data_IF_882625096403
#
_entry.id   IF_882625096403
#
_cell.length_a   1.000
_cell.length_b   1.000
_cell.length_c   1.000
_cell.angle_alpha   90.00
_cell.angle_beta   90.00
_cell.angle_gamma   90.00
#
_symmetry.space_group_name_H-M   'P 1'
#
loop_
_entity.id
_entity.type
_entity.pdbx_description
1 polymer ?
#
# COMPACT_ATOMS: atom_id res chain seq x y z
N UNK A 1 3.42 -23.36 -4.08
CA UNK A 1 3.54 -22.53 -3.57
C UNK A 1 3.78 -22.14 -2.28
N UNK A 2 4.00 -21.29 -1.50
CA UNK A 2 4.62 -20.98 0.06
C UNK A 2 3.42 -21.85 0.49
N UNK A 3 3.50 -22.58 1.95
CA UNK A 3 2.31 -23.40 2.58
C UNK A 3 2.18 -24.70 1.59
N UNK A 4 2.59 -25.37 0.50
CA UNK A 4 2.46 -26.27 -0.09
C UNK A 4 3.72 -27.28 0.25
N UNK A 5 3.50 -28.53 -0.63
CA UNK A 5 4.30 -29.47 -0.31
C UNK A 5 5.03 -29.32 -1.69
N UNK A 6 5.95 -29.89 -1.96
CA UNK A 6 6.38 -30.40 -3.07
C UNK A 6 7.78 -32.06 -3.37
N UNK A 7 7.46 -32.49 -4.28
CA UNK A 7 7.72 -33.89 -4.39
C UNK A 7 9.23 -33.64 -5.06
N UNK A 8 10.33 -33.88 -4.72
CA UNK A 8 11.41 -34.12 -5.69
C UNK A 8 11.58 -35.91 -6.17
N UNK A 9 11.10 -36.62 -7.43
CA UNK A 9 11.08 -38.02 -7.35
C UNK A 9 12.30 -38.47 -7.64
N UNK A 10 12.79 -39.73 -7.05
CA UNK A 10 13.48 -40.62 -8.31
C UNK A 10 12.77 -41.13 -9.30
N UNK A 11 13.93 -41.59 -9.62
CA UNK A 11 13.65 -42.74 -10.89
C UNK A 11 12.89 -44.31 -10.38
N UNK A 12 12.34 -44.40 -10.90
CA UNK A 12 11.28 -45.32 -10.38
C UNK A 12 11.54 -46.87 -10.54
N UNK A 13 12.23 -47.03 -11.84
CA UNK A 13 12.76 -48.10 -12.28
C UNK A 13 13.79 -48.78 -11.65
N UNK A 14 14.73 -48.19 -10.39
CA UNK A 14 15.81 -48.35 -10.11
C UNK A 14 15.82 -48.94 -8.58
N UNK A 15 16.58 -49.96 -7.86
CA UNK A 15 16.62 -49.81 -6.23
C UNK A 15 18.22 -49.34 -6.10
N UNK A 16 18.54 -48.06 -5.62
CA UNK A 16 19.53 -47.76 -5.29
C UNK A 16 20.38 -47.91 -4.00
N UNK A 17 21.71 -48.16 -4.02
CA UNK A 17 22.61 -48.70 -2.31
C UNK A 17 22.51 -47.70 -1.98
N UNK A 18 22.18 -46.38 -2.08
CA UNK A 18 22.18 -45.31 -1.58
C UNK A 18 22.04 -44.19 -2.47
N UNK A 19 21.09 -43.06 -1.50
CA UNK A 19 20.14 -41.87 -1.73
C UNK A 19 20.79 -40.89 -0.82
N UNK A 20 21.30 -40.00 -1.52
CA UNK A 20 21.70 -38.30 -0.94
C UNK A 20 21.13 -37.56 -1.40
N UNK A 21 20.68 -36.31 -0.47
CA UNK A 21 20.13 -35.13 -1.20
C UNK A 21 20.64 -34.07 -0.37
N UNK A 22 21.08 -32.86 -1.04
CA UNK A 22 21.63 -32.20 -0.75
C UNK A 22 20.62 -30.72 -1.52
N UNK A 23 20.86 -29.47 -0.98
CA UNK A 23 20.23 -28.78 -0.87
C UNK A 23 22.14 -27.28 -1.18
N UNK A 24 21.92 -27.26 -2.24
CA UNK A 24 23.87 -26.52 -2.72
C UNK A 24 24.42 -27.73 -2.65
N UNK A 25 25.42 -27.45 -1.26
CA UNK A 25 26.20 -28.76 -1.10
C UNK A 25 26.03 -28.79 0.17
N UNK A 26 24.64 -28.26 1.40
CA UNK A 26 24.42 -28.85 2.01
C UNK A 26 23.78 -30.27 2.58
N UNK A 27 24.12 -30.91 2.90
CA UNK A 27 22.87 -32.20 2.75
C UNK A 27 22.51 -32.31 4.24
N UNK A 28 20.98 -32.71 3.31
CA UNK A 28 19.59 -32.69 4.08
C UNK A 28 19.09 -33.55 4.64
N UNK A 29 19.09 -34.81 3.95
CA UNK A 29 18.37 -36.17 3.62
C UNK A 29 18.98 -37.07 3.07
N UNK A 30 18.98 -38.45 3.51
CA UNK A 30 18.95 -39.27 2.50
C UNK A 30 18.90 -41.03 3.22
N UNK A 31 19.53 -41.86 2.28
CA UNK A 31 19.17 -43.48 2.95
C UNK A 31 20.33 -44.01 2.26
N UNK A 32 20.90 -45.20 3.16
CA UNK A 32 22.05 -45.41 3.69
C UNK A 32 21.62 -46.91 3.55
N UNK A 33 21.81 -47.79 2.54
CA UNK A 33 21.41 -49.49 2.00
C UNK A 33 20.59 -49.27 2.92
N UNK A 34 20.80 -50.98 3.94
CA UNK A 34 19.74 -51.39 4.79
C UNK A 34 19.84 -50.57 6.35
N UNK A 35 20.73 -49.49 6.19
CA UNK A 35 20.54 -48.97 7.73
C UNK A 35 19.49 -47.86 7.66
N UNK A 36 18.63 -47.68 6.80
CA UNK A 36 17.16 -46.78 7.18
C UNK A 36 17.91 -45.29 6.49
N UNK A 37 16.73 -44.72 7.01
CA UNK A 37 16.41 -42.98 6.46
C UNK A 37 17.32 -42.49 7.37
N UNK A 38 17.94 -40.96 6.88
CA UNK A 38 18.58 -39.83 7.81
C UNK A 38 18.80 -38.27 7.31
N UNK A 39 18.05 -37.38 8.22
CA UNK A 39 17.43 -36.29 8.36
C UNK A 39 18.74 -35.60 8.61
N UNK A 40 19.78 -34.68 8.06
CA UNK A 40 20.36 -33.54 9.00
C UNK A 40 19.54 -32.52 9.17
N UNK A 41 20.27 -31.88 10.87
CA UNK A 41 19.51 -31.09 11.20
C UNK A 41 19.34 -29.27 10.98
N UNK A 42 19.44 -29.52 9.47
CA UNK A 42 19.62 -28.26 9.00
C UNK A 42 18.23 -27.53 9.55
N UNK A 43 18.66 -26.15 10.03
CA UNK A 43 17.61 -25.35 10.69
C UNK A 43 16.42 -25.35 9.80
N UNK A 44 16.51 -25.17 8.51
CA UNK A 44 15.59 -24.74 7.25
C UNK A 44 14.44 -25.46 7.12
N UNK A 45 15.24 -26.12 7.38
CA UNK A 45 14.36 -27.99 7.01
C UNK A 45 13.75 -28.61 8.21
N UNK A 46 13.77 -28.36 9.24
CA UNK A 46 13.47 -28.80 10.80
C UNK A 46 12.25 -29.31 10.75
N UNK A 47 11.99 -30.61 10.78
CA UNK A 47 10.55 -30.99 10.52
C UNK A 47 9.34 -30.86 9.29
N UNK A 48 10.44 -30.58 7.94
CA UNK A 48 9.62 -30.36 6.56
C UNK A 48 9.57 -31.62 5.83
N UNK A 49 10.56 -32.45 5.93
CA UNK A 49 11.32 -33.16 5.03
C UNK A 49 10.70 -34.54 5.33
N UNK A 50 10.48 -35.55 4.03
CA UNK A 50 10.31 -36.63 4.29
C UNK A 50 10.50 -37.18 3.16
N UNK A 51 11.25 -38.39 3.34
CA UNK A 51 11.66 -39.72 2.21
C UNK A 51 10.71 -40.86 2.16
N UNK A 52 10.09 -41.19 0.54
CA UNK A 52 9.57 -42.43 0.46
C UNK A 52 10.35 -43.43 0.48
N UNK A 53 9.57 -44.64 0.46
CA UNK A 53 10.35 -46.01 -0.17
C UNK A 53 11.48 -45.94 -1.26
N UNK A 54 11.20 -44.80 -2.68
CA UNK A 54 11.56 -44.56 -3.83
C UNK A 54 12.85 -43.91 -3.68
N UNK A 55 12.87 -43.23 -2.62
CA UNK A 55 14.25 -42.29 -1.79
C UNK A 55 13.72 -40.80 -2.56
N UNK A 56 12.56 -40.67 -2.70
CA UNK A 56 11.69 -39.09 -2.95
C UNK A 56 11.72 -38.49 -2.33
N UNK A 57 12.19 -37.36 -2.32
CA UNK A 57 12.37 -36.40 -1.23
C UNK A 57 10.99 -35.45 -1.15
N UNK A 58 10.09 -35.11 -0.23
CA UNK A 58 9.09 -34.37 -0.47
C UNK A 58 9.76 -33.29 0.80
N UNK A 59 9.33 -32.05 0.49
CA UNK A 59 9.48 -30.96 1.50
C UNK A 59 8.16 -30.51 1.88
N UNK A 60 7.45 -30.48 3.07
CA UNK A 60 5.97 -30.25 2.77
C UNK A 60 5.96 -28.79 3.90
N UNK A 61 5.24 -27.82 3.67
CA UNK A 61 4.73 -26.21 4.36
C UNK A 61 5.96 -25.68 3.72
N UNK A 62 6.60 -25.36 2.52
CA UNK A 62 7.48 -24.83 1.68
C UNK A 62 7.39 -23.43 1.96
N UNK A 63 8.40 -22.42 2.16
CA UNK A 63 8.82 -21.40 2.28
C UNK A 63 9.78 -20.82 0.70
N UNK A 64 9.76 -19.50 0.75
CA UNK A 64 10.34 -18.74 -0.13
C UNK A 64 11.99 -19.38 0.17
N UNK A 65 12.23 -19.44 1.18
CA UNK A 65 13.78 -19.79 1.81
C UNK A 65 14.41 -21.44 1.10
N UNK A 66 13.08 -21.83 0.79
CA UNK A 66 13.77 -23.28 0.35
C UNK A 66 13.70 -23.34 -0.82
N UNK A 67 13.62 -22.10 -1.67
CA UNK A 67 14.18 -21.69 -3.05
C UNK A 67 15.55 -21.96 -3.21
N UNK A 68 15.97 -22.79 -4.32
CA UNK A 68 17.36 -23.49 -4.50
C UNK A 68 17.27 -24.70 -5.25
N UNK A 69 18.83 -25.01 -5.95
CA UNK A 69 19.22 -26.04 -6.28
C UNK A 69 19.11 -26.99 -5.47
N UNK A 70 18.56 -28.27 -5.37
CA UNK A 70 19.02 -29.56 -4.50
C UNK A 70 19.15 -30.21 -5.54
N UNK A 71 20.37 -31.30 -5.16
CA UNK A 71 21.07 -32.01 -5.61
C UNK A 71 20.61 -33.52 -5.14
N UNK A 72 20.79 -34.38 -5.97
CA UNK A 72 20.55 -35.65 -5.70
C UNK A 72 21.43 -36.99 -5.95
N UNK A 73 22.40 -37.33 -5.53
CA UNK A 73 23.27 -38.35 -5.81
C UNK A 73 22.58 -39.56 -5.33
N UNK A 74 22.42 -40.43 -6.51
CA UNK A 74 22.37 -42.05 -6.37
C UNK A 74 23.16 -42.64 -6.28
N UNK A 75 23.38 -43.55 -6.04
CA UNK A 75 24.56 -44.71 -5.92
C UNK A 75 23.72 -46.22 -6.20
N UNK A 76 24.70 -46.65 -7.62
CA UNK A 76 24.80 -48.46 -7.66
C UNK A 76 25.74 -48.54 -8.05
N UNK A 77 25.74 -50.09 -7.09
CA UNK A 77 26.73 -50.30 -7.48
C UNK A 77 28.50 -49.87 -7.31
N UNK A 78 29.27 -49.24 -8.28
CA UNK A 78 30.34 -48.38 -8.35
C UNK A 78 29.90 -47.37 -8.92
N UNK A 79 28.45 -47.20 -9.71
CA UNK A 79 28.17 -45.84 -10.12
C UNK A 79 27.69 -44.77 -9.33
N UNK A 80 27.95 -43.64 -9.85
CA UNK A 80 27.28 -42.50 -9.47
C UNK A 80 26.36 -41.99 -10.18
N UNK A 81 25.30 -41.41 -9.97
CA UNK A 81 24.33 -40.79 -10.62
C UNK A 81 23.62 -39.56 -10.26
N UNK A 82 24.41 -38.33 -10.66
CA UNK A 82 23.91 -37.19 -10.20
C UNK A 82 22.78 -36.57 -11.33
N UNK A 83 21.80 -35.66 -10.49
CA UNK A 83 20.48 -35.17 -10.98
C UNK A 83 20.13 -34.05 -9.81
N UNK A 84 19.98 -32.88 -10.38
CA UNK A 84 19.42 -32.24 -9.94
C UNK A 84 18.40 -31.35 -10.38
N UNK A 85 17.76 -30.54 -9.22
CA UNK A 85 16.36 -30.21 -9.45
C UNK A 85 16.27 -28.37 -9.17
N UNK A 86 15.61 -27.68 -9.92
CA UNK A 86 15.54 -26.50 -9.16
C UNK A 86 14.18 -26.39 -8.49
N UNK A 87 13.64 -25.89 -7.22
CA UNK A 87 12.73 -25.35 -7.27
C UNK A 87 12.82 -24.03 -6.39
N UNK A 88 11.68 -23.42 -7.01
CA UNK A 88 11.14 -21.72 -6.71
C UNK A 88 9.89 -22.41 -6.28
N UNK A 89 9.85 -21.45 -4.81
CA UNK A 89 8.65 -20.85 -4.31
C UNK A 89 8.28 -19.95 -4.43
N UNK A 90 7.06 -19.58 -4.94
CA UNK A 90 6.15 -18.10 -4.62
C UNK A 90 5.47 -18.00 -3.64
N UNK A 91 5.58 -16.70 -3.00
CA UNK A 91 4.83 -16.38 -2.05
C UNK A 91 3.76 -15.58 -2.55
N UNK A 92 2.44 -15.50 -1.82
CA UNK A 92 1.35 -14.78 -2.51
C UNK A 92 1.43 -13.21 -2.51
N UNK A 93 1.43 -12.79 -3.93
CA UNK A 93 1.30 -11.40 -3.79
C UNK A 93 0.31 -10.94 -3.14
N UNK A 94 0.60 -9.61 -2.43
CA UNK A 94 -0.61 -8.72 -1.39
C UNK A 94 -1.47 -8.71 -2.58
N UNK A 95 -2.79 -8.56 -2.17
CA UNK A 95 -4.20 -8.19 -2.99
C UNK A 95 -3.82 -6.63 -3.20
N UNK A 96 -3.58 -6.24 -4.66
CA UNK A 96 -3.54 -4.81 -5.08
C UNK A 96 -4.66 -3.58 -4.30
N UNK A 97 -4.31 -3.05 -3.74
CA UNK A 97 -5.77 -1.93 -3.43
C UNK A 97 -5.19 -0.87 -4.57
N UNK A 98 -5.65 -0.47 -5.21
CA UNK A 98 -6.31 0.29 -6.02
C UNK A 98 -7.03 1.42 -5.55
N UNK A 99 -5.68 2.94 -5.56
CA UNK A 99 -6.25 3.91 -4.94
C UNK A 99 -6.90 4.79 -6.59
N UNK A 100 -7.36 5.50 -6.49
CA UNK A 100 -8.20 6.52 -7.33
C UNK A 100 -7.97 7.95 -7.14
N UNK A 101 -6.74 8.67 -7.81
CA UNK A 101 -6.66 9.97 -7.25
C UNK A 101 -7.30 11.03 -8.63
N UNK A 102 -7.82 12.07 -8.33
CA UNK A 102 -8.98 13.03 -8.79
C UNK A 102 -7.67 14.19 -8.56
N UNK A 103 -6.77 14.20 -9.71
CA UNK A 103 -6.29 15.81 -9.77
C UNK A 103 -7.14 16.65 -10.74
N UNK A 104 -8.19 17.38 -9.63
CA UNK A 104 -8.70 18.68 -10.29
C UNK A 104 -8.11 19.93 -10.06
N UNK A 105 -7.77 20.31 -11.65
CA UNK A 105 -6.68 20.88 -11.65
C UNK A 105 -7.77 22.18 -12.13
N UNK A 106 -7.50 23.18 -11.50
CA UNK A 106 -8.40 24.40 -11.22
C UNK A 106 -7.96 25.69 -12.79
N UNK A 107 -8.29 25.32 -13.59
CA UNK A 107 -8.20 26.54 -14.61
C UNK A 107 -8.62 25.85 -15.63
N UNK A 108 -9.35 26.39 -16.30
CA UNK A 108 -9.63 26.29 -17.50
C UNK A 108 -9.55 25.80 -18.67
N UNK A 109 -10.89 24.95 -18.85
CA UNK A 109 -11.48 24.83 -20.44
C UNK A 109 -10.64 23.24 -21.28
N UNK A 110 -11.26 22.61 -21.25
CA UNK A 110 -10.82 21.02 -22.34
C UNK A 110 -9.86 20.04 -21.72
N UNK A 111 -10.56 19.18 -21.71
CA UNK A 111 -9.75 17.95 -21.50
C UNK A 111 -9.27 17.56 -19.94
N UNK A 112 -10.06 17.25 -19.07
CA UNK A 112 -9.38 16.62 -18.13
C UNK A 112 -9.06 15.33 -18.29
N UNK A 113 -7.89 15.09 -18.37
CA UNK A 113 -6.73 13.77 -18.88
C UNK A 113 -6.45 13.46 -17.47
N UNK A 114 -7.24 12.41 -17.12
CA UNK A 114 -7.33 11.20 -16.23
C UNK A 114 -6.13 10.93 -15.91
N UNK A 115 -4.85 11.04 -15.16
CA UNK A 115 -3.82 10.01 -15.19
C UNK A 115 -4.02 8.98 -14.49
N UNK A 116 -3.69 7.70 -14.49
CA UNK A 116 -4.27 7.03 -14.39
C UNK A 116 -2.90 6.56 -13.16
N UNK A 117 -2.37 6.29 -12.40
CA UNK A 117 -1.45 5.59 -11.58
C UNK A 117 -1.96 4.21 -10.73
N UNK A 118 -0.91 3.62 -11.91
CA UNK A 118 -1.26 2.08 -11.51
C UNK A 118 -0.02 1.77 -10.62
N UNK A 119 0.37 1.56 -9.12
CA UNK A 119 1.40 1.01 -8.78
C UNK A 119 1.03 -0.80 -8.37
N UNK A 120 1.91 -1.28 -9.62
CA UNK A 120 1.98 -2.91 -9.60
C UNK A 120 2.92 -2.63 -10.44
N UNK A 121 4.49 -3.47 -10.55
CA UNK A 121 5.25 -3.64 -11.45
C UNK A 121 4.82 -4.30 -12.78
N UNK A 122 5.30 -3.58 -13.43
CA UNK A 122 5.58 -4.13 -14.92
C UNK A 122 4.23 -3.53 -15.57
N UNK A 123 4.91 -2.22 -16.60
CA UNK A 123 4.03 -1.88 -17.32
C UNK A 123 4.89 -1.92 -18.98
N UNK A 124 3.49 -2.56 -19.51
CA UNK A 124 4.11 -2.57 -21.15
C UNK A 124 3.17 -1.88 -21.64
N UNK A 125 3.93 -1.20 -22.82
CA UNK A 125 3.03 0.24 -23.36
C UNK A 125 2.48 -0.65 -24.62
N UNK A 126 1.01 -0.34 -24.66
CA UNK A 126 0.43 0.04 -25.75
C UNK A 126 -0.29 1.18 -26.04
N UNK A 127 -0.70 1.08 -27.90
CA UNK A 127 -1.52 2.71 -28.05
C UNK A 127 -2.64 3.51 -27.70
N UNK A 128 -2.68 4.30 -27.35
CA UNK A 128 -3.28 5.40 -27.27
C UNK A 128 -4.62 4.88 -26.10
N UNK A 129 -4.44 5.66 -24.70
CA UNK A 129 -5.36 6.17 -23.86
C UNK A 129 -5.98 4.28 -23.17
N UNK A 130 -5.77 3.42 -23.16
CA UNK A 130 -5.91 2.23 -22.59
C UNK A 130 -4.85 2.24 -21.72
N UNK A 131 -4.71 2.31 -20.40
CA UNK A 131 -3.65 1.55 -19.39
C UNK A 131 -4.42 -0.03 -18.55
N UNK A 132 -3.76 -0.77 -18.81
CA UNK A 132 -4.49 -1.85 -18.08
C UNK A 132 -2.91 -2.33 -17.05
N UNK A 133 -3.00 -2.73 -16.08
CA UNK A 133 -2.47 -3.02 -15.20
C UNK A 133 -2.65 -4.73 -15.37
N UNK A 134 -1.46 -5.54 -15.54
CA UNK A 134 -1.60 -7.01 -15.86
C UNK A 134 -0.73 -7.29 -14.89
N UNK A 135 -1.31 -7.46 -13.56
CA UNK A 135 -0.51 -7.86 -12.62
C UNK A 135 -0.05 -9.73 -12.99
N UNK A 136 1.38 -10.14 -13.46
CA UNK A 136 1.97 -11.44 -13.51
C UNK A 136 1.99 -12.07 -12.30
N UNK A 137 0.98 -13.19 -12.23
CA UNK A 137 1.12 -13.96 -10.90
C UNK A 137 1.72 -15.30 -11.26
N UNK A 138 2.95 -15.43 -11.26
CA UNK A 138 3.04 -17.04 -11.45
C UNK A 138 3.02 -17.54 -10.55
N UNK A 139 1.59 -17.98 -9.48
CA UNK A 139 1.27 -18.88 -8.62
C UNK A 139 -0.17 -19.18 -9.54
N UNK A 140 -0.73 -18.25 -10.64
CA UNK A 140 -1.97 -18.35 -10.69
C UNK A 140 -1.90 -17.81 -12.48
N UNK A 141 -2.54 -19.02 -13.23
CA UNK A 141 -2.75 -18.82 -14.72
C UNK A 141 -4.21 -17.52 -14.85
N UNK A 142 -4.77 -17.27 -13.95
CA UNK A 142 -5.87 -16.75 -13.97
C UNK A 142 -5.94 -14.96 -13.99
N UNK A 143 -5.57 -14.34 -15.44
CA UNK A 143 -5.49 -13.10 -15.69
C UNK A 143 -7.09 -12.49 -15.16
N UNK A 144 -7.18 -11.77 -13.98
CA UNK A 144 -8.35 -11.04 -13.97
C UNK A 144 -8.47 -9.75 -14.52
N UNK A 145 -9.11 -9.62 -15.77
CA UNK A 145 -9.66 -8.56 -16.54
C UNK A 145 -10.73 -8.05 -15.31
N UNK A 146 -10.92 -6.68 -14.73
CA UNK A 146 -11.29 -5.44 -14.42
C UNK A 146 -12.13 -4.78 -15.08
N UNK A 147 -13.25 -5.31 -15.71
CA UNK A 147 -14.29 -4.24 -16.06
C UNK A 147 -14.71 -3.06 -15.72
N UNK A 148 -14.80 -2.20 -16.54
CA UNK A 148 -15.42 -0.98 -16.12
C UNK A 148 -17.07 -0.57 -15.46
N UNK A 149 -17.24 -2.13 -15.32
CA UNK A 149 -18.70 -2.03 -15.13
C UNK A 149 -19.12 -2.18 -13.58
N UNK A 150 -18.04 -2.68 -12.77
CA UNK A 150 -18.17 -3.24 -11.32
C UNK A 150 -17.42 -2.20 -10.35
N UNK A 151 -16.94 -0.74 -11.42
CA UNK A 151 -16.55 0.50 -11.07
C UNK A 151 -17.45 1.34 -10.69
N UNK A 152 -18.47 1.15 -11.35
CA UNK A 152 -19.65 1.81 -11.01
C UNK A 152 -20.58 2.23 -9.49
N UNK A 153 -20.14 1.54 -8.54
CA UNK A 153 -20.86 1.27 -7.27
C UNK A 153 -20.37 1.57 -6.08
N UNK A 154 -18.60 2.00 -6.10
CA UNK A 154 -17.96 2.25 -5.38
C UNK A 154 -17.55 4.12 -5.39
N UNK A 155 -18.53 5.06 -6.54
CA UNK A 155 -18.18 6.11 -6.73
C UNK A 155 -19.47 7.10 -6.23
N UNK A 156 -20.54 6.46 -5.35
CA UNK A 156 -21.74 6.87 -5.80
C UNK A 156 -22.38 7.55 -4.15
N UNK A 157 -20.78 7.14 -3.02
CA UNK A 157 -22.19 7.75 -1.97
C UNK A 157 -20.55 9.00 -1.44
N UNK A 158 -19.99 9.08 -1.86
CA UNK A 158 -19.24 10.70 -1.44
C UNK A 158 -19.46 11.94 -2.44
N UNK A 159 -20.34 12.29 -3.41
CA UNK A 159 -20.44 13.35 -3.92
C UNK A 159 -21.35 14.21 -2.89
N UNK A 160 -21.31 14.31 -2.30
CA UNK A 160 -21.79 15.19 -1.41
C UNK A 160 -21.24 15.86 -0.32
N UNK A 161 -20.61 17.06 -0.13
CA UNK A 161 -19.93 17.61 1.13
C UNK A 161 -19.11 18.93 0.58
N UNK A 162 -18.00 19.24 -0.90
CA UNK A 162 -16.82 19.78 -0.72
C UNK A 162 -17.82 20.91 -1.99
N UNK A 163 -18.55 21.59 -1.53
CA UNK A 163 -19.18 22.83 -2.61
C UNK A 163 -20.04 23.73 -1.39
N UNK A 164 -20.96 23.67 -0.18
CA UNK A 164 -21.53 23.83 0.71
C UNK A 164 -20.40 24.39 1.79
N UNK A 165 -20.15 22.87 2.53
CA UNK A 165 -19.13 23.48 3.50
C UNK A 165 -18.22 24.50 3.33
N UNK A 166 -17.30 24.80 2.11
CA UNK A 166 -16.18 26.11 1.54
C UNK A 166 -17.47 27.67 1.63
N UNK A 167 -18.67 27.33 0.79
CA UNK A 167 -19.85 28.09 0.65
C UNK A 167 -20.00 29.04 1.97
N UNK A 168 -20.40 27.95 3.26
CA UNK A 168 -21.07 28.57 4.20
C UNK A 168 -19.58 28.74 5.10
N UNK A 169 -18.43 28.65 4.98
CA UNK A 169 -17.24 28.75 5.97
C UNK A 169 -16.91 30.32 5.20
N UNK A 170 -17.37 30.68 4.04
CA UNK A 170 -17.22 31.96 3.35
C UNK A 170 -18.30 32.53 3.75
N UNK A 171 -19.24 32.44 3.77
CA UNK A 171 -20.75 32.92 4.55
C UNK A 171 -20.52 33.07 6.36
N UNK A 172 -19.92 32.40 7.12
CA UNK A 172 -19.59 32.44 8.39
C UNK A 172 -18.58 33.61 8.58
N UNK A 173 -17.55 33.30 7.51
CA UNK A 173 -16.29 34.77 7.83
C UNK A 173 -16.75 35.85 7.63
N UNK A 174 -17.46 36.11 6.55
CA UNK A 174 -18.30 37.35 6.07
C UNK A 174 -18.81 37.72 7.11
N UNK A 175 -20.01 37.25 7.68
CA UNK A 175 -20.75 37.76 8.49
C UNK A 175 -19.96 38.10 10.16
N UNK A 176 -19.23 37.45 10.89
CA UNK A 176 -18.19 37.48 11.69
C UNK A 176 -17.30 38.49 11.61
N UNK A 177 -16.53 38.94 10.29
CA UNK A 177 -16.15 40.27 9.64
C UNK A 177 -17.03 41.61 9.74
N UNK A 178 -18.24 41.64 9.36
CA UNK A 178 -19.23 42.75 9.37
C UNK A 178 -19.60 42.86 10.83
N UNK A 179 -19.88 41.66 11.78
CA UNK A 179 -20.38 42.36 12.96
C UNK A 179 -18.92 43.00 13.52
N UNK A 180 -17.89 42.47 13.29
CA UNK A 180 -16.67 43.32 13.82
C UNK A 180 -16.13 44.66 13.52
N UNK A 181 -16.72 44.93 12.51
CA UNK A 181 -16.55 46.60 11.42
C UNK A 181 -17.79 47.28 12.03
N UNK A 182 -19.12 46.83 12.33
CA UNK A 182 -20.07 47.67 12.83
C UNK A 182 -19.53 47.66 14.19
N UNK A 183 -19.46 46.93 15.10
CA UNK A 183 -19.18 47.29 16.25
C UNK A 183 -17.64 48.36 16.86
N UNK A 184 -16.61 48.48 15.90
CA UNK A 184 -15.44 49.59 16.02
C UNK A 184 -16.09 50.96 15.42
N UNK A 185 -17.26 50.98 14.60
CA UNK A 185 -18.01 51.87 14.25
C UNK A 185 -18.36 53.00 15.16
N UNK A 186 -19.16 51.90 16.11
CA UNK A 186 -20.40 52.22 16.95
C UNK A 186 -19.19 52.65 18.52
N UNK A 187 -18.04 52.19 18.32
CA UNK A 187 -17.19 52.63 19.17
C UNK A 187 -16.34 53.93 18.83
N UNK A 188 -15.79 53.96 17.67
CA UNK A 188 -15.90 55.63 17.05
C UNK A 188 -16.68 56.52 17.20
N UNK A 189 -18.09 56.07 17.17
CA UNK A 189 -18.96 57.08 17.27
C UNK A 189 -19.17 57.67 18.81
N UNK A 190 -18.78 56.49 19.05
CA UNK A 190 -19.20 56.76 20.84
C UNK A 190 -17.87 58.08 21.61
N UNK A 191 -16.77 57.50 21.10
CA UNK A 191 -15.40 58.39 21.07
C UNK A 191 -15.96 59.68 20.73
N UNK A 192 -16.04 59.61 19.17
CA UNK A 192 -16.21 61.40 18.33
C UNK A 192 -17.43 62.49 19.44
N UNK A 193 -18.18 60.91 20.01
CA UNK A 193 -19.79 61.93 20.62
C UNK A 193 -18.93 62.14 22.00
N UNK A 194 -18.41 61.52 22.68
CA UNK A 194 -17.58 61.83 24.11
C UNK A 194 -16.60 62.87 24.30
N UNK A 195 -15.36 62.87 23.18
CA UNK A 195 -14.66 64.25 23.09
C UNK A 195 -15.55 65.52 22.79
N UNK A 196 -16.70 65.51 22.08
CA UNK A 196 -17.77 66.47 21.39
C UNK A 196 -18.07 67.25 22.86
N UNK A 197 -18.64 66.44 23.47
CA UNK A 197 -19.89 66.55 24.91
C UNK A 197 -18.32 67.51 25.68
N UNK A 198 -17.28 66.77 25.99
CA UNK A 198 -16.35 67.30 26.98
C UNK A 198 -15.83 68.61 26.45
N UNK A 199 -15.47 68.67 25.09
CA UNK A 199 -15.18 70.15 24.25
C UNK A 199 -16.53 71.23 24.61
N UNK A 200 -17.87 70.69 24.29
CA UNK A 200 -19.09 71.17 24.87
C UNK A 200 -18.99 72.18 26.01
N UNK A 201 -18.47 71.02 27.28
CA UNK A 201 -18.45 71.62 28.59
C UNK A 201 -17.38 72.48 29.33
N UNK A 202 -15.79 72.35 28.41
CA UNK A 202 -15.17 73.24 28.47
C UNK A 202 -15.37 74.39 28.39
N UNK A 203 -15.95 74.98 27.29
CA UNK A 203 -16.07 76.10 26.38
C UNK A 203 -17.53 76.91 27.32
N UNK A 204 -18.34 76.04 28.09
CA UNK A 204 -19.39 76.42 28.76
C UNK A 204 -18.62 76.90 30.06
N UNK A 205 -18.05 76.18 30.64
CA UNK A 205 -17.15 76.61 31.80
C UNK A 205 -16.02 77.68 31.55
N UNK A 206 -15.33 77.95 30.34
CA UNK A 206 -14.70 79.14 30.12
C UNK A 206 -15.92 80.34 30.11
N UNK A 207 -16.75 80.04 29.55
CA UNK A 207 -17.10 81.32 28.81
C UNK A 207 -18.40 81.74 30.30
N UNK A 208 -18.72 81.00 31.14
CA UNK A 208 -19.04 81.42 32.72
C UNK A 208 -17.52 82.01 33.39
N UNK A 209 -16.63 81.44 33.13
CA UNK A 209 -15.52 82.73 34.18
C UNK A 209 -15.39 83.74 33.28
N UNK A 210 -15.25 83.95 32.36
CA UNK A 210 -15.15 85.37 31.37
C UNK A 210 -16.68 85.94 31.95
N UNK A 211 -17.62 85.54 32.11
CA UNK A 211 -18.87 86.80 32.77
C UNK A 211 -18.40 87.28 34.33
N UNK A 212 -17.76 86.42 34.83
CA UNK A 212 -17.20 86.64 36.41
C UNK A 212 -16.39 87.63 36.41
N UNK A 213 -15.67 88.25 35.38
CA UNK A 213 -14.49 88.63 35.62
C UNK A 213 -14.75 90.41 34.74
N UNK A 214 -16.09 90.40 34.66
CA UNK A 214 -16.58 91.82 34.17
C UNK A 214 -17.72 92.66 34.96
N UNK A 215 -17.47 92.31 36.02
CA UNK A 215 -18.22 93.14 37.38
C UNK A 215 -16.67 93.78 38.00
#
# INVERSE_FOLDING_TARGET
>A
MEGDSVTLKTDDKQRYDKIEWRFGEERIAGIKGVNGTYYDEVWRFRGRLQLDHTGSLTIRNTTTEHTGVYRLNMKIENAEIPKNYRVTVYAPLPIPVIFIYTLQSSLSSERSSRIFLCSVVNVEYQDKNIYSCVVNNPVSTQTRHLNNTELYWLGSDSVHCCGTAEAVIRLVISALMGVASMAAIVVLVYDIKSRTEEKRTSIKLRQRSIRYKKC
#
